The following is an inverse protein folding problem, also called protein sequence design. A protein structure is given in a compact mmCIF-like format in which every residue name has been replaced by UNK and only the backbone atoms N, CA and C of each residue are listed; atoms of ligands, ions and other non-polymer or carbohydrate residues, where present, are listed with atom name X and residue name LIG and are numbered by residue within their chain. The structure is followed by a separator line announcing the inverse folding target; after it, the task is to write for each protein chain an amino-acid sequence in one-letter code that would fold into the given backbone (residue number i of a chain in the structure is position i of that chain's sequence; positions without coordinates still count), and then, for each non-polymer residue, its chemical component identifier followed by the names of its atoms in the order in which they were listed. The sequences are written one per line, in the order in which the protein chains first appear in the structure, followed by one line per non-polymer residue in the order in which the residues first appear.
data_IF_894917211161
#
_entry.id   IF_894917211161
#
_cell.length_a   1.000
_cell.length_b   1.000
_cell.length_c   1.000
_cell.angle_alpha   90.00
_cell.angle_beta   90.00
_cell.angle_gamma   90.00
#
_symmetry.space_group_name_H-M   'P 1'
#
loop_
_entity.id
_entity.type
_entity.pdbx_description
1 polymer ?
#
# COMPACT_ATOMS: atom_id res chain seq x y z
N UNK A 1 -14.59 -15.38 -0.17
CA UNK A 1 -14.74 -16.46 -1.08
C UNK A 1 -15.54 -16.04 -2.18
N UNK A 2 -16.13 -15.66 -2.22
CA UNK A 2 -16.63 -15.03 -3.75
C UNK A 2 -15.58 -13.97 -4.80
N UNK A 3 -14.64 -13.37 -3.33
CA UNK A 3 -13.20 -12.15 -4.43
C UNK A 3 -12.63 -12.87 -5.20
N UNK A 4 -12.54 -14.36 -4.55
CA UNK A 4 -10.98 -15.39 -5.22
C UNK A 4 -11.64 -16.43 -6.72
N UNK A 5 -12.76 -16.47 -6.91
CA UNK A 5 -13.55 -17.39 -7.82
C UNK A 5 -13.73 -16.05 -8.99
N UNK A 6 -13.66 -15.02 -9.01
CA UNK A 6 -13.13 -13.81 -10.12
C UNK A 6 -12.03 -13.82 -10.56
N UNK A 7 -11.00 -14.60 -9.99
CA UNK A 7 -9.33 -15.43 -10.42
C UNK A 7 -9.61 -16.42 -11.21
N UNK A 8 -8.53 -16.38 -12.25
CA UNK A 8 -8.35 -17.72 -13.07
C UNK A 8 -7.73 -18.75 -12.28
N UNK A 9 -8.59 -20.34 -12.25
CA UNK A 9 -7.83 -20.90 -11.29
C UNK A 9 -6.29 -21.52 -11.36
N UNK A 10 -5.76 -21.03 -12.23
CA UNK A 10 -4.17 -20.68 -12.86
C UNK A 10 -3.41 -20.08 -12.04
N UNK A 11 -4.02 -18.99 -11.68
CA UNK A 11 -3.47 -18.11 -10.64
C UNK A 11 -2.87 -18.68 -9.07
N UNK A 12 -3.78 -20.03 -8.80
CA UNK A 12 -3.59 -20.77 -7.76
C UNK A 12 -3.08 -21.61 -7.89
N UNK A 13 -1.85 -22.36 -7.09
CA UNK A 13 -0.83 -23.30 -6.94
C UNK A 13 -0.71 -24.22 -5.82
N UNK A 14 -1.35 -24.91 -5.36
CA UNK A 14 -1.16 -25.77 -4.02
C UNK A 14 0.36 -25.86 -3.38
N UNK A 15 1.21 -26.08 -4.60
CA UNK A 15 2.59 -26.66 -4.63
C UNK A 15 3.51 -25.25 -4.28
N UNK A 16 3.14 -24.07 -4.54
CA UNK A 16 2.99 -23.16 -4.60
C UNK A 16 2.70 -21.78 -3.80
N UNK A 17 2.58 -21.87 -2.57
CA UNK A 17 1.21 -20.52 -2.02
C UNK A 17 1.89 -19.30 -2.49
N UNK A 18 3.07 -19.14 -1.93
CA UNK A 18 3.63 -17.99 -1.67
C UNK A 18 4.01 -17.05 -3.35
N UNK A 19 4.06 -18.60 -4.60
CA UNK A 19 3.80 -18.02 -6.25
C UNK A 19 2.94 -17.07 -5.98
N UNK A 20 1.57 -18.16 -5.67
CA UNK A 20 0.39 -17.62 -5.87
C UNK A 20 -0.28 -16.38 -5.48
N UNK A 21 0.50 -16.70 -4.16
CA UNK A 21 -0.46 -14.78 -3.45
C UNK A 21 0.43 -13.55 -3.86
N UNK A 22 2.01 -13.83 -4.44
CA UNK A 22 2.39 -13.15 -5.04
C UNK A 22 2.10 -12.49 -6.71
N UNK A 23 1.11 -13.58 -7.10
CA UNK A 23 0.49 -13.53 -8.82
C UNK A 23 -0.52 -12.73 -8.17
N UNK A 24 -1.20 -12.95 -7.75
CA UNK A 24 -2.57 -12.38 -6.65
C UNK A 24 -2.49 -11.20 -6.59
N UNK A 25 -1.42 -10.04 -5.97
CA UNK A 25 -0.93 -9.17 -5.50
C UNK A 25 -0.24 -8.50 -6.79
N UNK A 26 0.09 -9.18 -7.61
CA UNK A 26 0.44 -8.62 -8.76
C UNK A 26 -0.73 -7.97 -9.88
N UNK A 27 -1.82 -8.55 -10.17
CA UNK A 27 -2.95 -8.15 -11.00
C UNK A 27 -4.18 -7.88 -9.93
N UNK A 28 -3.98 -7.34 -8.66
CA UNK A 28 -4.87 -6.74 -7.77
C UNK A 28 -4.25 -5.50 -7.35
N UNK A 29 -3.10 -5.22 -6.14
CA UNK A 29 -3.17 -4.21 -5.43
C UNK A 29 -1.69 -3.66 -6.23
N UNK A 30 -1.05 -4.17 -7.28
CA UNK A 30 0.08 -3.57 -8.33
C UNK A 30 -0.37 -2.25 -9.02
N UNK A 31 -1.84 -2.87 -9.46
CA UNK A 31 -2.26 -2.25 -10.95
C UNK A 31 -3.20 -1.22 -9.75
N UNK A 32 -4.05 -1.69 -9.17
CA UNK A 32 -5.65 -1.15 -8.74
C UNK A 32 -4.48 0.03 -7.69
N UNK A 33 -3.90 -0.06 -6.85
CA UNK A 33 -3.61 0.71 -5.66
C UNK A 33 -2.32 1.10 -6.13
N UNK A 34 -1.20 0.82 -6.66
CA UNK A 34 0.34 1.30 -6.84
C UNK A 34 0.68 2.20 -7.84
N UNK A 35 0.31 1.50 -8.97
CA UNK A 35 0.53 2.02 -10.22
C UNK A 35 -0.59 3.45 -10.67
N UNK A 36 -1.75 2.95 -10.32
CA UNK A 36 -2.92 3.69 -10.71
C UNK A 36 -3.06 5.01 -9.83
N UNK A 37 -2.22 4.82 -8.63
CA UNK A 37 -2.29 5.86 -7.58
C UNK A 37 -1.00 6.95 -8.20
N UNK A 38 0.05 6.21 -8.53
CA UNK A 38 1.22 6.82 -9.04
C UNK A 38 1.25 7.59 -10.13
N UNK A 39 0.53 7.08 -11.33
CA UNK A 39 0.38 7.34 -12.80
C UNK A 39 -1.17 8.73 -12.30
N UNK A 40 -1.97 8.88 -11.95
CA UNK A 40 -2.84 9.67 -11.20
C UNK A 40 -2.19 10.92 -10.45
N UNK A 41 -1.12 10.70 -9.71
CA UNK A 41 -0.58 11.75 -8.85
C UNK A 41 0.42 12.20 -9.78
N UNK A 42 1.15 11.41 -10.90
CA UNK A 42 2.11 11.90 -11.65
C UNK A 42 1.43 12.88 -12.93
N UNK A 43 0.60 12.48 -13.17
CA UNK A 43 -0.04 12.86 -14.20
C UNK A 43 -0.84 14.44 -14.19
N UNK A 44 -1.40 14.86 -12.68
CA UNK A 44 -1.79 15.81 -12.37
C UNK A 44 -0.42 16.85 -12.53
N UNK A 45 0.61 16.45 -12.98
CA UNK A 45 1.56 17.28 -13.01
C UNK A 45 2.09 17.01 -14.32
N UNK A 46 1.81 16.58 -14.85
CA UNK A 46 2.13 16.30 -16.51
C UNK A 46 3.48 15.08 -16.56
N UNK A 47 3.68 14.12 -15.62
CA UNK A 47 4.72 13.38 -15.65
C UNK A 47 4.17 12.12 -15.53
N UNK A 48 4.88 11.60 -16.54
CA UNK A 48 5.07 10.16 -16.95
C UNK A 48 5.50 9.15 -15.55
N UNK A 49 5.05 7.76 -15.22
CA UNK A 49 5.42 7.12 -14.30
C UNK A 49 6.24 6.14 -14.83
N UNK A 50 7.50 5.74 -14.95
CA UNK A 50 8.15 4.38 -15.41
C UNK A 50 8.70 3.86 -14.34
N UNK A 51 8.38 2.53 -14.30
CA UNK A 51 8.27 1.60 -13.48
C UNK A 51 9.23 -0.06 -13.99
N UNK A 52 10.80 0.06 -14.61
CA UNK A 52 11.31 -0.85 -15.01
C UNK A 52 11.54 -2.49 -14.44
N UNK A 53 10.84 -2.10 -12.93
CA UNK A 53 11.21 -3.33 -12.35
C UNK A 53 9.62 -4.25 -12.19
N UNK A 54 9.16 -3.39 -12.87
CA UNK A 54 7.52 -3.57 -12.96
C UNK A 54 6.95 -4.44 -14.37
N UNK A 55 8.27 -4.02 -15.21
CA UNK A 55 8.24 -4.12 -16.64
C UNK A 55 7.60 -5.67 -17.33
N UNK A 56 7.22 -6.25 -18.27
CA UNK A 56 6.58 -7.68 -18.76
C UNK A 56 8.04 -8.51 -18.28
N UNK A 57 8.97 -8.04 -19.01
CA UNK A 57 10.42 -9.26 -19.39
C UNK A 57 10.98 -8.86 -17.81
N UNK A 58 10.53 -8.08 -16.80
CA UNK A 58 11.34 -8.96 -15.39
C UNK A 58 10.72 -9.20 -14.76
N UNK A 59 9.42 -8.71 -14.54
CA UNK A 59 8.09 -9.74 -13.83
C UNK A 59 7.96 -11.11 -14.19
N UNK A 60 8.26 -11.58 -15.42
CA UNK A 60 8.35 -13.34 -15.90
C UNK A 60 9.98 -13.69 -15.69
N UNK A 61 10.50 -12.85 -15.28
CA UNK A 61 12.05 -13.34 -14.63
C UNK A 61 11.49 -13.30 -13.30
N UNK A 62 10.97 -12.72 -12.48
CA UNK A 62 10.61 -12.71 -11.22
C UNK A 62 10.47 -14.05 -11.10
N UNK A 63 8.91 -14.26 -11.97
CA UNK A 63 7.89 -15.69 -11.72
C UNK A 63 8.48 -16.85 -11.68
N UNK A 64 9.76 -16.81 -12.88
CA UNK A 64 10.34 -17.98 -12.89
C UNK A 64 11.47 -18.55 -11.96
N UNK A 65 12.04 -17.69 -10.79
CA UNK A 65 12.33 -17.76 -9.75
C UNK A 65 11.38 -19.00 -8.84
N UNK A 66 11.79 -19.66 -7.72
CA UNK A 66 11.24 -20.45 -7.30
C UNK A 66 11.28 -19.95 -6.04
N UNK A 67 10.04 -19.79 -5.94
CA UNK A 67 9.70 -19.23 -4.60
C UNK A 67 9.91 -19.35 -3.12
N UNK A 68 10.65 -20.45 -2.70
CA UNK A 68 11.56 -20.44 -1.78
C UNK A 68 12.91 -19.96 -2.01
N UNK A 69 13.63 -19.67 -3.30
CA UNK A 69 14.54 -18.94 -2.97
C UNK A 69 14.52 -17.74 -2.82
N UNK A 70 12.79 -17.06 -3.12
CA UNK A 70 12.46 -15.41 -2.27
C UNK A 70 12.33 -15.15 -0.99
N UNK A 71 12.61 -16.18 0.08
CA UNK A 71 12.12 -15.70 1.53
C UNK A 71 13.68 -16.06 2.22
N UNK A 72 13.86 -15.31 2.70
CA UNK A 72 14.85 -15.01 3.38
C UNK A 72 14.60 -14.20 4.78
N UNK A 73 15.77 -14.75 5.84
CA UNK A 73 15.71 -13.98 7.13
C UNK A 73 15.42 -12.23 7.16
N UNK A 74 16.80 -12.17 6.36
CA UNK A 74 16.70 -11.05 5.45
C UNK A 74 15.58 -10.47 4.41
N UNK A 75 15.10 -9.26 4.73
CA UNK A 75 14.15 -8.81 3.23
C UNK A 75 14.88 -8.12 2.41
N UNK A 76 14.12 -8.16 1.13
CA UNK A 76 14.84 -8.06 -0.03
C UNK A 76 16.21 -8.55 -0.36
N UNK A 77 16.76 -9.69 0.02
CA UNK A 77 18.07 -10.43 -0.20
C UNK A 77 18.23 -10.23 -1.74
N UNK A 78 17.75 -10.77 -2.36
CA UNK A 78 17.91 -11.37 -3.93
C UNK A 78 18.35 -10.03 -4.45
N UNK A 79 17.69 -9.10 -4.10
CA UNK A 79 18.06 -7.56 -4.75
C UNK A 79 19.01 -7.49 -3.79
N UNK A 80 19.17 -7.15 -2.57
CA UNK A 80 20.50 -6.92 -1.87
C UNK A 80 22.26 -7.64 -2.53
N UNK A 81 21.92 -8.82 -2.52
CA UNK A 81 22.77 -9.67 -3.19
C UNK A 81 23.28 -9.08 -4.63
N UNK A 82 22.36 -8.65 -5.71
CA UNK A 82 22.29 -8.81 -6.96
C UNK A 82 23.27 -7.17 -7.12
N UNK A 83 23.02 -6.05 -6.12
CA UNK A 83 23.27 -5.04 -5.93
C UNK A 83 24.67 -3.97 -5.25
N UNK A 84 25.39 -5.36 -4.42
CA UNK A 84 26.19 -5.32 -3.31
C UNK A 84 27.42 -4.44 -3.88
N UNK A 85 27.82 -4.87 -4.85
CA UNK A 85 29.21 -4.69 -5.32
C UNK A 85 28.59 -2.85 -5.76
N UNK A 86 27.44 -2.67 -6.63
CA UNK A 86 26.98 -1.48 -7.10
C UNK A 86 26.78 -0.30 -6.04
N UNK A 87 26.14 -0.85 -5.39
CA UNK A 87 25.26 0.23 -3.77
C UNK A 87 26.22 0.23 -3.06
N UNK A 88 26.11 1.51 -2.49
CA UNK A 88 26.83 1.95 -1.04
C UNK A 88 26.75 1.10 0.13
N UNK A 89 27.77 0.61 1.05
CA UNK A 89 27.34 -0.34 2.09
C UNK A 89 26.15 -0.16 2.93
N UNK A 90 25.93 1.21 3.17
CA UNK A 90 24.74 2.03 4.57
C UNK A 90 23.36 1.94 3.26
N UNK A 91 23.31 1.98 2.11
CA UNK A 91 21.93 1.56 1.45
C UNK A 91 21.68 0.06 1.33
N UNK A 92 22.66 -0.83 1.45
CA UNK A 92 22.57 -1.74 0.98
C UNK A 92 22.29 -2.71 2.34
N UNK A 93 22.25 -2.12 3.66
CA UNK A 93 22.15 -2.35 4.67
C UNK A 93 21.49 -1.61 5.56
N UNK A 94 20.72 -0.68 5.23
CA UNK A 94 19.61 0.05 5.42
C UNK A 94 18.45 -1.02 5.75
N UNK A 95 17.69 -0.25 6.66
CA UNK A 95 16.38 -0.84 7.48
C UNK A 95 15.39 -0.94 6.49
N UNK A 96 14.12 -1.36 6.77
CA UNK A 96 12.73 -1.17 5.97
C UNK A 96 12.42 0.30 6.57
N UNK A 97 12.31 0.91 5.87
CA UNK A 97 11.40 2.58 6.18
C UNK A 97 10.78 2.52 5.71
N UNK A 98 9.19 2.75 6.23
CA UNK A 98 7.98 3.12 5.99
C UNK A 98 7.88 4.51 5.50
N UNK A 99 6.83 5.08 4.51
CA UNK A 99 6.29 6.04 4.40
C UNK A 99 5.42 6.63 5.95
N UNK A 100 6.33 6.94 6.76
CA UNK A 100 5.25 7.53 7.57
C UNK A 100 5.38 9.06 7.38
N UNK A 101 3.79 9.15 6.92
CA UNK A 101 3.71 10.80 7.33
C UNK A 101 3.53 11.31 8.15
N UNK A 102 3.39 11.75 8.89
CA UNK A 102 3.20 12.17 10.36
C UNK A 102 1.82 12.70 10.29
N UNK A 103 0.95 12.49 10.10
CA UNK A 103 -0.70 12.81 10.10
C UNK A 103 -1.09 12.97 11.32
N UNK A 104 -0.82 12.08 12.27
CA UNK A 104 -1.44 12.31 13.44
C UNK A 104 -1.00 13.51 14.55
N UNK A 105 0.42 14.00 14.06
CA UNK A 105 1.46 15.16 14.66
C UNK A 105 0.57 16.11 13.88
N UNK A 106 -0.12 16.45 13.15
CA UNK A 106 -0.34 17.56 11.99
C UNK A 106 -1.66 17.34 12.25
N UNK A 107 -2.55 16.77 12.42
CA UNK A 107 -3.76 16.52 12.45
C UNK A 107 -4.05 17.49 14.37
N UNK A 108 -3.26 16.45 15.29
CA UNK A 108 -3.40 17.31 16.49
C UNK A 108 -2.74 18.65 17.10
N UNK A 109 -1.90 19.17 15.73
CA UNK A 109 -1.01 20.55 15.77
C UNK A 109 -2.25 21.13 15.20
N UNK A 110 -3.23 20.98 14.60
CA UNK A 110 -4.19 21.63 13.65
C UNK A 110 -5.41 21.95 14.26
N UNK A 111 -5.65 22.74 15.13
CA UNK A 111 -7.22 22.69 15.51
C UNK A 111 -8.69 22.90 14.65
N UNK A 112 -8.32 23.53 13.44
CA UNK A 112 -9.23 23.19 12.39
C UNK A 112 -9.02 21.90 11.87
N UNK A 113 -8.58 21.35 11.60
CA UNK A 113 -8.43 20.20 11.30
C UNK A 113 -8.69 18.79 12.22
N UNK A 114 -8.87 19.09 13.57
CA UNK A 114 -9.40 18.70 14.71
C UNK A 114 -10.73 18.37 14.81
N UNK A 115 -11.29 19.58 14.56
CA UNK A 115 -12.49 20.04 14.76
C UNK A 115 -13.43 19.65 13.33
N UNK A 116 -12.50 19.70 12.29
CA UNK A 116 -13.31 18.92 10.81
C UNK A 116 -13.43 17.65 11.23
N UNK A 117 -12.48 17.07 11.84
CA UNK A 117 -12.43 15.23 12.02
C UNK A 117 -13.81 15.03 13.06
N UNK A 118 -13.69 15.63 14.24
CA UNK A 118 -15.05 15.40 14.74
C UNK A 118 -16.27 15.92 14.09
N UNK A 119 -16.13 16.99 13.79
CA UNK A 119 -17.51 16.88 12.78
C UNK A 119 -18.04 15.86 11.95
N UNK A 120 -17.31 15.56 10.69
CA UNK A 120 -17.11 14.64 10.02
C UNK A 120 -17.63 13.06 10.76
N UNK A 121 -16.78 12.75 11.91
CA UNK A 121 -16.96 11.59 12.42
C UNK A 121 -17.59 11.28 13.59
N UNK A 122 -18.68 12.34 13.89
CA UNK A 122 -19.89 12.89 15.13
C UNK A 122 -20.91 11.51 14.90
N UNK A 123 -21.24 11.25 13.90
CA UNK A 123 -21.98 10.00 13.53
C UNK A 123 -21.66 9.03 13.22
N UNK A 124 -20.50 8.94 13.35
CA UNK A 124 -20.01 7.04 12.98
C UNK A 124 -18.87 6.49 13.85
N UNK A 125 -18.53 7.44 15.31
CA UNK A 125 -17.64 6.94 16.06
C UNK A 125 -18.50 5.88 17.11
N UNK A 126 -17.66 5.11 17.61
CA UNK A 126 -18.45 4.70 19.20
C UNK A 126 -18.21 5.90 19.98
N UNK A 127 -19.46 6.47 20.42
CA UNK A 127 -19.46 7.48 22.09
C UNK A 127 -18.16 7.63 22.74
N UNK A 128 -17.82 6.22 23.17
CA UNK A 128 -16.87 5.93 23.86
C UNK A 128 -15.25 5.89 23.29
N UNK A 129 -15.37 6.30 21.82
CA UNK A 129 -13.99 6.25 22.24
C UNK A 129 -13.35 7.70 21.77
N UNK A 130 -11.96 8.03 22.30
CA UNK A 130 -11.25 8.83 22.57
C UNK A 130 -10.19 9.52 21.18
N UNK A 131 -10.87 10.74 20.75
CA UNK A 131 -9.67 10.87 19.96
C UNK A 131 -8.22 10.47 19.63
N UNK A 132 -7.99 10.95 20.99
CA UNK A 132 -6.56 10.73 21.42
C UNK A 132 -6.08 9.11 21.62
N UNK A 133 -6.77 8.05 21.46
CA UNK A 133 -6.54 6.87 21.47
C UNK A 133 -6.33 6.22 20.45
N UNK A 134 -6.70 6.93 19.07
CA UNK A 134 -6.60 6.14 17.87
C UNK A 134 -4.86 7.27 17.51
N UNK A 135 -4.48 6.06 16.55
CA UNK A 135 -3.78 6.30 15.93
C UNK A 135 -3.36 7.29 14.72
N UNK A 136 -2.24 7.90 14.16
CA UNK A 136 -2.45 9.00 13.30
C UNK A 136 -2.84 8.32 11.56
N UNK A 137 -2.51 7.21 11.55
CA UNK A 137 -2.85 6.08 10.73
C UNK A 137 -4.48 6.06 10.48
N UNK A 138 -4.74 5.71 11.84
CA UNK A 138 -6.19 5.54 11.51
C UNK A 138 -7.28 6.99 11.32
N UNK A 139 -6.89 8.01 12.54
CA UNK A 139 -7.44 8.90 12.23
C UNK A 139 -7.13 9.73 10.55
N UNK A 140 -6.25 9.56 9.91
CA UNK A 140 -6.32 9.43 8.29
C UNK A 140 -7.08 8.79 7.46
N UNK A 141 -7.25 7.63 7.45
CA UNK A 141 -8.75 6.51 7.13
C UNK A 141 -9.71 6.94 7.07
N UNK A 142 -9.99 7.23 8.60
CA UNK A 142 -11.02 7.84 9.07
C UNK A 142 -11.61 9.40 8.25
N UNK A 143 -10.93 10.15 8.32
CA UNK A 143 -11.13 11.55 7.62
C UNK A 143 -11.34 11.35 5.84
N UNK A 144 -10.24 10.29 5.53
CA UNK A 144 -10.50 9.79 3.93
C UNK A 144 -11.62 9.33 3.41
N UNK A 145 -12.42 8.14 4.35
CA UNK A 145 -13.53 7.63 4.25
C UNK A 145 -14.73 8.97 4.49
N UNK A 146 -14.56 9.40 5.42
CA UNK A 146 -15.54 10.82 5.78
C UNK A 146 -15.62 11.35 4.52
N UNK A 147 -14.56 12.16 4.14
CA UNK A 147 -14.27 12.69 2.94
C UNK A 147 -15.01 12.31 1.62
N UNK A 148 -14.61 10.75 1.10
CA UNK A 148 -15.13 10.61 -0.28
C UNK A 148 -17.17 10.10 0.33
N UNK A 149 -17.20 9.53 1.48
CA UNK A 149 -18.95 9.52 1.46
C UNK A 149 -19.38 10.45 1.16
N UNK A 150 -18.76 12.05 1.36
CA UNK A 150 -19.61 13.06 1.27
C UNK A 150 -19.39 13.21 0.13
N UNK A 151 -17.90 13.37 -0.42
CA UNK A 151 -18.26 13.59 -2.04
C UNK A 151 -18.97 12.93 -2.73
N UNK A 152 -19.38 11.35 -2.62
CA UNK A 152 -20.44 10.68 -3.16
C UNK A 152 -21.57 10.73 -2.81
N UNK A 153 -22.19 11.73 -1.87
CA UNK A 153 -23.43 11.96 -1.70
C UNK A 153 -23.56 10.47 -0.85
N UNK A 154 -22.96 9.55 -0.38
CA UNK A 154 -23.54 8.52 0.15
C UNK A 154 -23.88 8.35 1.33
N UNK A 155 -25.16 9.04 1.24
CA UNK A 155 -25.71 9.38 3.00
C UNK A 155 -26.70 7.96 3.44
N UNK A 156 -26.27 7.81 4.92
CA UNK A 156 -26.89 6.89 5.45
C UNK A 156 -26.51 5.46 5.34
N UNK A 157 -25.33 5.16 5.70
CA UNK A 157 -24.99 3.90 6.01
C UNK A 157 -24.86 4.23 7.78
#
# INVERSE_FOLDING_TARGET
QEFIKQFPDTLYNEQDPLGSFCALECVTICPEDMLIRNDKFGMAYSMEGRYPLASKQFMKYCFSINSKQKISKKLKHMSRDAYKNVLPSYIINKGKTGWTAPMAYWIKQNPSLLNLYEQKMKHKMDPNMKITQKTGKWLAIDMMWATWFEAFKIANY
#
